data_IF_958857605509
#
_entry.id   IF_958857605509
#
_cell.length_a   1.000
_cell.length_b   1.000
_cell.length_c   1.000
_cell.angle_alpha   90.00
_cell.angle_beta   90.00
_cell.angle_gamma   90.00
#
_symmetry.space_group_name_H-M   'P 1'
#
loop_
_entity.id
_entity.type
_entity.pdbx_description
1 polymer ?
#
# COMPACT_ATOMS: atom_id res chain seq x y z
N UNK A 1 68.71 81.49 -25.43
CA UNK A 1 67.93 80.12 -26.27
C UNK A 1 68.59 79.70 -27.02
N UNK A 2 68.87 78.34 -26.91
CA UNK A 2 69.29 77.13 -27.63
C UNK A 2 68.37 76.37 -28.56
N UNK A 3 68.27 76.19 -29.92
CA UNK A 3 67.58 75.36 -30.66
C UNK A 3 67.66 73.99 -30.61
N UNK A 4 66.61 73.27 -29.85
CA UNK A 4 66.91 72.02 -29.65
C UNK A 4 66.49 71.30 -31.35
N UNK A 5 67.49 70.56 -31.89
CA UNK A 5 67.61 70.17 -32.99
C UNK A 5 66.58 68.99 -33.11
N UNK A 6 65.43 69.01 -34.10
CA UNK A 6 64.95 68.22 -34.57
C UNK A 6 65.19 66.60 -34.99
N UNK A 7 64.36 65.52 -33.87
CA UNK A 7 65.13 64.41 -34.38
C UNK A 7 64.87 64.11 -36.20
N UNK A 8 66.09 63.28 -36.28
CA UNK A 8 66.40 63.04 -38.20
C UNK A 8 65.15 62.13 -38.68
N UNK A 9 64.45 62.46 -39.68
CA UNK A 9 63.54 61.65 -40.18
C UNK A 9 64.39 60.29 -40.29
N UNK A 10 65.27 59.65 -40.01
CA UNK A 10 65.90 58.42 -40.19
C UNK A 10 65.62 57.65 -38.39
N UNK A 11 65.56 58.77 -37.30
CA UNK A 11 65.02 58.30 -36.04
C UNK A 11 63.78 58.28 -35.92
N UNK A 12 62.65 58.17 -36.64
CA UNK A 12 61.34 58.15 -36.50
C UNK A 12 61.40 56.95 -36.85
N UNK A 13 61.50 56.35 -38.05
CA UNK A 13 61.31 55.11 -38.65
C UNK A 13 61.97 53.92 -37.58
N UNK A 14 62.78 54.36 -36.90
CA UNK A 14 63.50 52.93 -35.97
C UNK A 14 62.55 53.31 -34.68
N UNK A 15 61.68 54.12 -34.01
CA UNK A 15 61.16 54.14 -33.07
C UNK A 15 59.97 53.34 -33.07
N UNK A 16 59.38 53.94 -34.15
CA UNK A 16 58.03 52.81 -34.63
C UNK A 16 58.28 51.55 -35.14
N UNK A 17 59.54 51.13 -35.39
CA UNK A 17 59.76 49.42 -35.66
C UNK A 17 60.05 49.07 -33.87
N UNK A 18 60.69 49.92 -32.85
CA UNK A 18 60.59 49.32 -31.65
C UNK A 18 59.53 49.16 -31.05
N UNK A 19 58.78 50.12 -31.27
CA UNK A 19 57.63 50.55 -31.08
C UNK A 19 56.49 48.87 -31.26
N UNK A 20 56.57 49.13 -32.07
CA UNK A 20 55.49 47.73 -32.74
C UNK A 20 56.44 46.31 -32.79
N UNK A 21 57.34 46.32 -32.36
CA UNK A 21 58.33 45.28 -31.88
C UNK A 21 58.07 44.61 -29.90
N UNK A 22 57.40 46.10 -29.62
CA UNK A 22 57.22 46.37 -28.56
C UNK A 22 56.20 45.67 -27.86
N UNK A 23 54.93 46.25 -28.80
CA UNK A 23 54.10 45.68 -29.02
C UNK A 23 53.37 44.37 -29.16
N UNK A 24 54.46 44.21 -30.30
CA UNK A 24 54.16 42.34 -30.51
C UNK A 24 54.59 41.81 -29.64
N UNK A 25 56.01 41.86 -29.01
CA UNK A 25 56.50 40.89 -27.79
C UNK A 25 55.36 40.95 -26.74
N UNK A 26 54.89 41.94 -26.41
CA UNK A 26 53.66 42.16 -25.16
C UNK A 26 52.48 41.23 -25.67
N UNK A 27 51.79 41.41 -26.85
CA UNK A 27 50.60 40.49 -27.24
C UNK A 27 50.77 39.15 -27.28
N UNK A 28 52.72 38.85 -27.43
CA UNK A 28 53.17 37.51 -27.68
C UNK A 28 53.17 36.70 -26.37
N UNK A 29 53.97 37.59 -25.84
CA UNK A 29 53.81 37.21 -23.91
C UNK A 29 52.32 37.13 -23.26
N UNK A 30 51.37 37.85 -23.88
CA UNK A 30 49.54 37.38 -23.56
C UNK A 30 49.50 36.22 -23.75
N UNK A 31 50.03 35.97 -25.23
CA UNK A 31 49.28 34.57 -26.02
C UNK A 31 50.05 33.29 -24.92
N UNK A 32 51.51 33.18 -25.33
CA UNK A 32 51.67 32.14 -24.26
C UNK A 32 51.92 31.96 -23.02
N UNK A 33 51.08 32.89 -22.40
CA UNK A 33 50.30 32.68 -20.63
C UNK A 33 49.32 31.79 -20.11
N UNK A 34 48.30 31.75 -21.71
CA UNK A 34 47.30 30.65 -21.79
C UNK A 34 46.71 29.39 -21.78
N UNK A 35 48.07 28.35 -21.64
CA UNK A 35 48.41 26.96 -21.38
C UNK A 35 47.36 27.07 -19.82
N UNK A 36 46.50 26.09 -19.94
CA UNK A 36 45.60 25.49 -19.17
C UNK A 36 45.91 24.00 -18.69
N UNK A 37 46.37 23.78 -18.00
CA UNK A 37 46.23 22.92 -17.43
C UNK A 37 45.11 21.29 -16.95
N UNK A 38 44.91 20.75 -17.93
CA UNK A 38 43.62 19.62 -16.95
C UNK A 38 44.21 18.47 -16.26
N UNK A 39 43.46 18.75 -14.67
CA UNK A 39 43.97 17.78 -13.78
C UNK A 39 42.76 16.85 -13.59
N UNK A 40 43.23 15.50 -12.85
CA UNK A 40 42.12 14.44 -12.76
C UNK A 40 42.99 13.77 -11.54
N UNK A 41 41.72 13.90 -10.58
CA UNK A 41 42.05 12.54 -9.11
C UNK A 41 40.82 12.17 -8.48
N UNK A 42 40.80 11.19 -8.33
CA UNK A 42 40.11 10.21 -7.71
C UNK A 42 39.67 10.63 -6.35
N UNK A 43 38.49 10.64 -4.97
CA UNK A 43 38.91 10.83 -4.32
C UNK A 43 37.57 9.32 -3.88
N UNK A 44 37.60 9.01 -2.74
CA UNK A 44 36.90 8.26 -1.71
C UNK A 44 36.69 8.21 -0.56
N UNK A 45 35.89 7.77 0.50
CA UNK A 45 35.76 7.27 1.98
C UNK A 45 34.64 6.67 2.36
N UNK A 46 34.29 6.90 3.72
CA UNK A 46 33.04 6.18 4.50
C UNK A 46 32.16 7.14 5.22
N UNK A 47 31.07 6.89 4.98
CA UNK A 47 29.74 7.26 5.73
C UNK A 47 29.25 6.41 6.46
N UNK A 48 29.03 6.82 7.77
CA UNK A 48 28.70 5.87 9.08
C UNK A 48 27.88 6.75 9.90
N UNK A 49 26.98 6.01 10.50
CA UNK A 49 25.92 6.37 11.43
C UNK A 49 26.49 6.56 12.49
N UNK A 50 25.88 8.15 13.33
CA UNK A 50 26.82 8.47 14.37
C UNK A 50 26.72 7.51 15.94
N UNK A 51 26.03 6.80 16.09
CA UNK A 51 25.30 6.20 17.08
C UNK A 51 25.78 4.39 17.11
N UNK A 52 25.73 4.08 15.94
CA UNK A 52 25.84 2.46 16.04
C UNK A 52 27.38 2.55 15.20
N UNK A 53 28.11 3.84 14.65
CA UNK A 53 29.39 3.26 14.17
C UNK A 53 29.49 2.50 13.08
N UNK A 54 28.20 1.75 12.51
CA UNK A 54 27.83 1.08 11.04
C UNK A 54 27.73 2.21 9.61
N UNK A 55 28.33 1.30 8.72
CA UNK A 55 28.94 1.88 7.73
C UNK A 55 27.09 2.58 6.83
N UNK A 56 26.68 3.05 6.46
CA UNK A 56 25.41 3.69 5.62
C UNK A 56 25.15 3.22 4.87
N UNK A 57 24.36 2.58 3.93
CA UNK A 57 24.53 2.38 2.35
C UNK A 57 23.54 3.09 1.57
N UNK A 58 23.76 3.38 0.16
CA UNK A 58 22.82 4.26 -0.55
C UNK A 58 22.95 5.42 -0.51
N UNK A 59 23.80 6.09 0.44
CA UNK A 59 23.81 7.51 0.36
C UNK A 59 24.36 7.92 -0.75
N UNK A 60 23.45 9.17 -1.59
CA UNK A 60 24.25 9.64 -2.63
C UNK A 60 25.38 10.92 -1.84
N UNK A 61 26.57 10.79 -2.87
CA UNK A 61 27.54 11.45 -2.71
C UNK A 61 28.09 12.27 -3.81
N UNK A 62 27.59 13.86 -4.19
CA UNK A 62 28.16 14.92 -4.74
C UNK A 62 29.69 15.69 -4.47
N UNK A 63 30.27 15.63 -5.39
CA UNK A 63 31.45 16.43 -5.35
C UNK A 63 31.26 17.79 -6.40
N UNK A 64 31.75 19.03 -5.75
CA UNK A 64 31.75 20.24 -5.91
C UNK A 64 33.44 20.73 -5.82
N UNK A 65 33.91 21.59 -6.79
CA UNK A 65 35.06 22.54 -6.81
C UNK A 65 35.12 24.01 -6.56
N UNK A 66 33.66 24.43 -5.76
CA UNK A 66 33.16 25.42 -5.45
C UNK A 66 32.15 25.38 -4.29
N UNK A 67 32.63 25.69 -3.49
CA UNK A 67 32.13 26.01 -1.97
C UNK A 67 30.70 26.73 -2.17
N UNK A 68 30.73 27.88 -2.92
CA UNK A 68 29.34 28.21 -3.21
C UNK A 68 28.61 27.67 -3.87
N UNK A 69 28.86 26.81 -4.93
CA UNK A 69 28.33 26.02 -5.89
C UNK A 69 27.67 25.01 -4.93
N UNK A 70 28.18 24.39 -4.44
CA UNK A 70 28.19 23.67 -3.16
C UNK A 70 26.70 24.25 -2.28
N UNK A 71 27.15 24.94 -1.58
CA UNK A 71 26.21 25.94 -0.75
C UNK A 71 24.67 26.40 -1.49
N UNK A 72 24.83 26.70 -2.97
CA UNK A 72 23.59 26.74 -3.53
C UNK A 72 22.85 25.95 -3.92
N UNK A 73 23.45 24.61 -4.32
CA UNK A 73 22.59 23.17 -4.47
C UNK A 73 21.82 22.86 -3.01
N UNK A 74 22.58 22.66 -2.06
CA UNK A 74 22.28 22.53 -0.90
C UNK A 74 20.97 23.44 -0.33
N UNK A 75 20.83 24.90 -0.74
CA UNK A 75 19.64 25.47 -0.37
C UNK A 75 18.87 25.54 -1.28
N UNK A 76 18.95 24.96 -2.54
CA UNK A 76 18.00 25.08 -3.65
C UNK A 76 17.46 23.85 -3.85
N UNK A 77 17.91 22.85 -3.03
CA UNK A 77 17.37 21.34 -3.26
C UNK A 77 17.34 20.92 -2.28
N UNK A 78 17.15 21.25 -0.70
CA UNK A 78 16.58 21.06 0.21
C UNK A 78 15.19 20.30 0.63
N UNK A 79 14.71 20.36 -0.38
CA UNK A 79 13.02 19.79 -0.17
C UNK A 79 13.52 18.76 -1.40
N UNK A 80 13.95 19.05 -2.19
CA UNK A 80 14.09 17.42 -3.31
C UNK A 80 15.37 17.37 -3.77
N UNK A 81 16.70 16.96 -2.93
CA UNK A 81 17.71 16.08 -2.83
C UNK A 81 18.10 15.66 -4.16
N UNK A 82 17.41 14.86 -4.82
CA UNK A 82 17.32 13.93 -5.86
C UNK A 82 17.88 14.60 -7.03
N UNK A 83 16.89 15.54 -7.43
CA UNK A 83 17.39 16.63 -8.45
C UNK A 83 18.91 17.20 -8.60
N UNK A 84 19.70 16.93 -7.94
CA UNK A 84 21.23 17.55 -7.65
C UNK A 84 22.18 16.96 -8.30
N UNK A 85 21.39 15.53 -9.00
CA UNK A 85 22.43 14.88 -9.87
C UNK A 85 21.95 15.35 -11.23
N UNK A 86 21.08 16.05 -11.17
CA UNK A 86 21.44 17.30 -12.64
C UNK A 86 21.91 18.68 -13.09
N UNK A 87 22.37 18.92 -11.72
CA UNK A 87 23.05 20.11 -11.55
C UNK A 87 24.38 20.49 -12.42
N UNK A 88 24.76 21.22 -12.87
CA UNK A 88 25.71 21.32 -13.81
C UNK A 88 26.98 21.94 -12.99
N UNK A 89 27.04 21.77 -11.74
CA UNK A 89 28.06 22.40 -10.64
C UNK A 89 28.95 21.10 -10.01
N UNK A 90 27.69 19.90 -10.03
CA UNK A 90 28.28 18.75 -9.67
C UNK A 90 29.33 18.46 -10.65
N UNK A 91 30.41 18.10 -10.26
CA UNK A 91 31.66 17.67 -11.16
C UNK A 91 32.39 16.24 -10.43
N UNK A 92 31.35 15.33 -9.78
CA UNK A 92 31.51 13.68 -9.88
C UNK A 92 30.18 13.22 -8.59
N UNK A 93 29.80 12.23 -8.70
CA UNK A 93 28.97 11.57 -8.31
C UNK A 93 29.11 10.33 -7.65
N UNK A 94 28.87 9.48 -6.68
CA UNK A 94 28.88 7.88 -5.97
C UNK A 94 28.12 7.74 -5.55
N UNK A 95 27.59 6.50 -4.68
CA UNK A 95 26.82 5.77 -4.07
C UNK A 95 27.95 5.27 -3.32
N UNK A 96 27.61 5.19 -1.93
CA UNK A 96 27.82 4.47 -0.85
C UNK A 96 27.22 2.60 -0.94
N UNK A 97 28.55 1.64 -0.51
CA UNK A 97 28.27 0.56 -0.02
C UNK A 97 27.50 -0.12 0.84
N UNK A 98 27.33 -1.37 1.07
CA UNK A 98 26.58 -1.57 2.14
C UNK A 98 27.63 -1.29 3.44
N UNK A 99 28.54 -1.08 3.41
CA UNK A 99 29.79 -0.90 4.32
C UNK A 99 30.25 0.93 4.40
N UNK A 100 29.17 1.49 3.95
CA UNK A 100 29.20 2.85 3.79
C UNK A 100 30.64 3.32 3.07
N UNK A 101 30.63 2.61 2.02
CA UNK A 101 32.32 3.05 1.42
C UNK A 101 31.49 3.99 -0.28
N UNK A 102 32.22 4.90 -0.27
CA UNK A 102 31.86 5.29 -1.72
C UNK A 102 33.09 5.09 -2.59
N UNK A 103 33.85 5.71 -3.74
CA UNK A 103 34.81 6.39 -4.51
C UNK A 103 34.07 7.36 -5.89
N UNK A 104 34.76 8.09 -5.99
CA UNK A 104 34.42 8.79 -7.13
C UNK A 104 35.67 8.76 -8.21
N UNK A 105 35.48 8.10 -9.22
CA UNK A 105 36.87 7.41 -10.07
C UNK A 105 37.34 8.86 -10.91
N UNK A 106 37.07 9.82 -10.80
CA UNK A 106 37.36 11.06 -11.20
C UNK A 106 36.72 12.30 -11.00
N UNK A 107 37.75 13.74 -10.44
CA UNK A 107 37.23 14.39 -10.64
C UNK A 107 38.15 15.70 -11.67
N UNK A 108 37.59 16.48 -12.60
CA UNK A 108 38.02 16.70 -13.50
C UNK A 108 38.54 18.51 -13.32
N UNK A 109 39.61 18.80 -13.10
CA UNK A 109 39.65 20.73 -12.38
C UNK A 109 40.67 20.81 -13.80
N UNK A 110 40.38 22.08 -14.10
CA UNK A 110 41.48 22.98 -14.78
C UNK A 110 42.04 23.99 -14.01
N UNK A 111 43.54 24.44 -14.12
CA UNK A 111 44.56 25.54 -13.68
C UNK A 111 45.42 26.26 -14.32
N UNK A 112 44.95 27.86 -14.63
CA UNK A 112 46.06 28.67 -15.40
C UNK A 112 47.19 28.47 -14.65
N UNK A 113 47.37 28.51 -13.26
CA UNK A 113 48.60 28.83 -12.32
C UNK A 113 49.03 27.67 -11.78
N UNK A 114 49.59 26.40 -12.51
CA UNK A 114 49.28 25.01 -11.56
C UNK A 114 50.78 25.15 -10.72
N UNK A 115 51.02 24.94 -9.15
CA UNK A 115 51.97 25.24 -8.09
C UNK A 115 53.21 24.53 -8.40
N UNK A 116 52.73 23.02 -8.74
CA UNK A 116 53.48 22.13 -9.00
C UNK A 116 53.92 21.47 -10.15
N UNK A 117 53.73 22.02 -11.25
CA UNK A 117 53.33 21.26 -12.36
C UNK A 117 51.84 20.46 -12.66
N UNK A 118 52.12 19.32 -13.92
CA UNK A 118 51.33 18.14 -14.20
C UNK A 118 50.74 17.20 -13.11
N UNK A 119 51.73 17.04 -11.82
CA UNK A 119 52.06 15.85 -10.51
C UNK A 119 51.83 16.80 -9.68
N UNK A 120 50.86 16.39 -8.45
CA UNK A 120 50.98 16.65 -7.37
C UNK A 120 50.14 18.69 -7.16
N UNK A 121 49.55 19.03 -8.21
CA UNK A 121 48.59 19.98 -7.96
C UNK A 121 47.39 19.45 -7.73
N UNK A 122 47.02 20.04 -6.43
CA UNK A 122 45.86 20.25 -5.22
C UNK A 122 44.70 20.79 -5.45
N UNK A 123 43.60 20.05 -5.03
CA UNK A 123 42.29 21.12 -5.19
C UNK A 123 41.34 21.12 -4.35
N UNK A 124 40.58 21.77 -3.73
CA UNK A 124 39.67 21.48 -2.81
C UNK A 124 38.38 20.90 -3.43
N UNK A 125 37.69 20.20 -2.24
CA UNK A 125 36.77 19.55 -2.94
C UNK A 125 35.82 20.01 -1.66
N UNK A 126 34.48 20.14 -1.89
CA UNK A 126 33.27 20.14 -1.42
C UNK A 126 32.22 19.05 -1.80
N UNK A 127 31.73 18.53 -0.68
CA UNK A 127 30.66 17.57 -0.84
C UNK A 127 29.61 17.69 -0.18
N UNK A 128 28.36 17.13 -0.88
CA UNK A 128 27.07 17.09 -0.37
C UNK A 128 26.56 15.52 -0.10
N UNK A 129 25.64 15.03 1.16
CA UNK A 129 25.42 13.86 1.16
C UNK A 129 23.70 13.16 1.66
N UNK A 130 22.87 13.18 1.04
CA UNK A 130 21.98 12.51 0.76
C UNK A 130 21.44 10.71 1.05
N UNK A 131 20.56 10.28 2.04
CA UNK A 131 19.98 9.77 2.67
C UNK A 131 18.74 9.77 3.09
N UNK A 132 17.77 9.06 2.35
CA UNK A 132 16.38 9.32 3.33
C UNK A 132 16.17 9.60 4.57
N UNK A 133 17.01 8.43 5.41
CA UNK A 133 17.05 8.10 6.70
C UNK A 133 17.75 9.72 7.64
N UNK A 134 18.78 10.06 6.87
CA UNK A 134 19.57 11.27 7.73
C UNK A 134 19.63 12.49 6.99
N UNK A 135 18.59 12.60 5.65
CA UNK A 135 18.73 13.89 5.24
C UNK A 135 19.77 14.41 4.24
N UNK A 136 19.69 15.66 4.15
CA UNK A 136 20.54 16.66 2.84
C UNK A 136 21.74 16.73 3.88
N UNK A 137 23.37 16.81 3.92
CA UNK A 137 23.78 17.06 4.84
C UNK A 137 25.39 17.26 3.93
N UNK A 138 25.99 18.62 4.72
CA UNK A 138 27.24 18.98 4.00
C UNK A 138 28.52 18.37 5.14
N UNK A 139 29.81 18.59 4.11
CA UNK A 139 30.89 18.31 4.39
C UNK A 139 30.67 19.64 5.38
N UNK A 140 31.50 19.75 6.44
CA UNK A 140 32.18 21.06 7.31
C UNK A 140 33.31 21.57 7.08
N UNK A 141 34.01 20.89 6.49
CA UNK A 141 35.72 21.14 6.06
C UNK A 141 35.94 20.88 4.44
N UNK A 142 36.29 21.09 3.70
CA UNK A 142 37.19 21.29 2.56
C UNK A 142 38.20 19.92 2.31
N UNK A 143 37.93 18.93 1.28
CA UNK A 143 38.59 18.03 1.45
C UNK A 143 39.57 17.84 0.20
N UNK A 144 40.94 18.07 0.48
CA UNK A 144 42.44 18.25 -0.60
C UNK A 144 42.70 16.84 -1.29
N UNK A 145 42.02 17.14 -2.51
CA UNK A 145 42.36 15.97 -3.46
C UNK A 145 43.44 16.22 -4.33
N UNK A 146 44.67 15.51 -4.51
CA UNK A 146 45.92 15.76 -5.47
C UNK A 146 45.68 15.18 -6.56
N UNK A 147 46.39 15.31 -7.76
CA UNK A 147 46.24 15.25 -9.29
C UNK A 147 46.85 14.00 -9.24
N UNK A 148 46.75 12.80 -10.47
CA UNK A 148 47.17 11.69 -10.34
C UNK A 148 47.32 10.71 -9.08
N UNK A 149 46.66 11.13 -8.29
CA UNK A 149 46.98 10.33 -6.49
C UNK A 149 45.11 9.48 -6.45
N UNK A 150 45.36 8.44 -5.66
CA UNK A 150 44.51 7.46 -5.16
C UNK A 150 43.85 8.75 -4.08
N UNK A 151 42.93 9.12 -3.76
CA UNK A 151 42.86 10.11 -2.29
C UNK A 151 41.83 9.42 -1.85
N UNK A 152 41.75 8.00 -1.79
CA UNK A 152 40.97 7.05 -0.90
C UNK A 152 40.88 6.89 0.39
N UNK A 153 39.76 7.10 1.13
CA UNK A 153 39.53 6.78 2.46
C UNK A 153 40.04 8.95 2.94
N UNK A 154 39.89 9.50 2.04
CA UNK A 154 40.04 11.26 2.52
C UNK A 154 39.01 11.89 3.02
N UNK A 155 37.63 11.41 3.01
CA UNK A 155 36.27 11.29 3.44
C UNK A 155 35.65 10.86 4.78
N UNK A 156 35.85 11.19 5.44
CA UNK A 156 34.91 10.48 7.00
C UNK A 156 34.08 11.28 7.61
N UNK A 157 32.65 10.82 7.07
CA UNK A 157 31.69 12.11 7.74
C UNK A 157 30.77 10.70 8.35
N UNK A 158 30.30 11.46 9.47
CA UNK A 158 29.44 10.48 10.80
C UNK A 158 28.21 11.73 10.81
N UNK A 159 26.87 10.62 10.25
CA UNK A 159 25.53 11.77 10.51
C UNK A 159 24.93 10.93 11.58
N UNK A 160 23.80 12.06 12.62
CA UNK A 160 23.23 11.89 13.42
C UNK A 160 21.57 11.03 12.16
N UNK A 161 21.01 9.70 12.46
CA UNK A 161 19.77 9.82 12.23
C UNK A 161 18.36 10.17 12.39
N UNK A 162 17.82 10.99 11.25
CA UNK A 162 16.69 12.49 11.66
C UNK A 162 15.51 11.71 11.50
N UNK A 163 15.01 10.80 10.68
CA UNK A 163 14.23 9.82 10.18
C UNK A 163 14.18 8.35 10.58
N UNK A 164 13.29 7.83 11.12
CA UNK A 164 12.79 6.08 11.13
C UNK A 164 11.99 5.45 10.01
N UNK A 165 12.08 4.20 9.57
CA UNK A 165 11.02 3.55 9.10
C UNK A 165 10.54 3.14 9.99
N UNK A 166 9.39 2.98 9.72
CA UNK A 166 7.69 1.82 10.49
C UNK A 166 7.07 1.84 9.65
N UNK A 167 6.75 0.00 9.99
CA UNK A 167 5.97 -0.68 9.14
C UNK A 167 4.67 -0.67 9.64
N UNK A 168 3.48 -0.36 9.32
CA UNK A 168 2.00 -0.10 8.44
C UNK A 168 1.81 -1.60 8.57
N UNK A 169 0.91 -2.49 9.34
CA UNK A 169 0.38 -3.61 8.87
C UNK A 169 -1.43 -3.44 9.13
N UNK A 170 -2.07 -3.81 8.05
CA UNK A 170 -3.35 -4.58 8.07
C UNK A 170 -3.58 -5.57 7.89
N UNK A 171 -5.38 -5.72 8.08
CA UNK A 171 -6.11 -7.01 8.03
C UNK A 171 -6.98 -6.05 7.84
N UNK A 172 -7.67 -7.30 6.89
CA UNK A 172 -8.94 -6.64 5.89
C UNK A 172 -9.71 -8.07 6.31
N UNK A 173 -11.07 -7.64 6.84
CA UNK A 173 -11.83 -8.79 7.49
C UNK A 173 -13.24 -8.69 7.13
N UNK A 174 -13.66 -10.15 6.56
CA UNK A 174 -15.51 -9.95 6.54
C UNK A 174 -15.78 -10.10 7.78
N UNK A 175 -16.82 -8.74 8.02
CA UNK A 175 -17.62 -8.16 8.88
C UNK A 175 -17.90 -9.58 9.71
N UNK A 176 -18.80 -10.83 8.80
CA UNK A 176 -20.12 -11.16 9.11
C UNK A 176 -19.27 -12.78 9.92
N UNK A 177 -18.29 -12.94 10.24
CA UNK A 177 -16.92 -13.79 10.36
C UNK A 177 -15.84 -13.47 11.00
N UNK A 178 -14.78 -12.34 10.70
CA UNK A 178 -13.43 -11.74 11.20
C UNK A 178 -12.62 -12.60 10.57
N UNK A 179 -12.95 -13.09 9.48
CA UNK A 179 -12.05 -14.02 9.16
C UNK A 179 -11.16 -12.98 8.11
N UNK A 180 -9.95 -13.05 7.74
CA UNK A 180 -9.36 -12.13 6.63
C UNK A 180 -10.29 -11.89 5.11
N UNK A 181 -10.35 -11.23 4.34
CA UNK A 181 -11.02 -11.54 3.37
C UNK A 181 -10.14 -12.49 2.51
N UNK A 182 -10.95 -13.39 1.86
CA UNK A 182 -10.35 -14.27 0.96
C UNK A 182 -9.81 -14.13 -0.66
N UNK A 183 -10.24 -12.42 -1.11
CA UNK A 183 -10.30 -11.41 -2.36
C UNK A 183 -9.35 -10.85 -2.13
N UNK A 184 -8.56 -9.94 -2.64
CA UNK A 184 -7.72 -8.46 -3.18
C UNK A 184 -8.77 -7.29 -3.36
N UNK A 185 -8.65 -6.53 -2.48
CA UNK A 185 -8.83 -5.30 -2.54
C UNK A 185 -8.08 -4.25 -2.67
N UNK A 186 -8.63 -2.55 -3.45
CA UNK A 186 -7.81 -1.77 -3.56
C UNK A 186 -7.62 -1.08 -2.21
N UNK A 187 -6.89 -0.55 -1.65
CA UNK A 187 -6.97 -0.18 -0.35
C UNK A 187 -5.92 1.46 -0.68
N UNK A 188 -6.62 3.00 -0.72
CA UNK A 188 -6.16 3.92 -0.47
C UNK A 188 -5.68 4.57 0.76
N UNK A 189 -4.66 4.41 0.91
CA UNK A 189 -3.54 4.83 2.25
C UNK A 189 -3.48 6.32 1.92
N UNK A 190 -3.83 6.97 3.36
CA UNK A 190 -3.40 8.16 3.17
C UNK A 190 -2.69 8.92 4.78
N UNK A 191 -1.18 9.26 4.90
CA UNK A 191 -0.61 9.29 5.93
C UNK A 191 -0.69 11.01 6.19
N UNK A 192 -0.82 11.12 7.33
CA UNK A 192 -0.91 12.63 7.71
C UNK A 192 0.41 12.83 8.72
N UNK A 193 0.60 13.88 8.73
CA UNK A 193 1.38 14.79 10.45
C UNK A 193 0.59 14.57 11.15
N UNK A 194 1.04 14.73 13.06
CA UNK A 194 0.38 15.40 14.09
C UNK A 194 -0.34 16.02 13.41
N UNK A 195 0.13 17.39 12.77
CA UNK A 195 -0.64 18.56 12.51
C UNK A 195 -2.00 18.49 11.39
N UNK A 196 -2.52 16.85 11.54
CA UNK A 196 -3.47 16.69 9.82
C UNK A 196 -2.51 17.06 8.78
N UNK A 197 -1.62 17.54 8.25
CA UNK A 197 -1.33 17.47 7.13
C UNK A 197 -0.78 16.03 6.24
N UNK A 198 -1.22 16.68 4.64
CA UNK A 198 -1.19 14.92 4.33
C UNK A 198 0.60 14.89 3.61
N UNK A 199 1.24 14.04 4.32
CA UNK A 199 2.53 13.25 4.19
C UNK A 199 2.74 12.44 3.01
N UNK A 200 1.67 11.39 2.94
CA UNK A 200 2.08 10.53 1.85
C UNK A 200 0.47 10.60 1.73
N UNK A 201 0.58 9.91 0.36
CA UNK A 201 -1.26 9.18 -0.47
C UNK A 201 -0.70 8.01 -1.13
N UNK A 202 -0.59 7.00 -1.25
CA UNK A 202 -0.79 5.72 -1.80
C UNK A 202 -1.87 4.98 -2.19
N UNK A 203 -2.20 4.06 -3.11
CA UNK A 203 -2.75 3.28 -3.55
C UNK A 203 -2.10 1.84 -3.62
N UNK A 204 -2.81 0.78 -2.80
CA UNK A 204 -2.06 -0.44 -2.83
C UNK A 204 -3.34 -1.69 -3.26
N UNK A 205 -2.93 -2.89 -3.79
CA UNK A 205 -3.37 -4.14 -3.67
C UNK A 205 -3.32 -5.35 -2.30
N UNK A 206 -4.11 -5.10 -1.54
CA UNK A 206 -4.26 -6.21 -0.16
C UNK A 206 -5.33 -7.11 -0.43
N UNK A 207 -4.72 -8.24 -0.19
CA UNK A 207 -5.25 -9.65 -0.27
C UNK A 207 -5.48 -10.07 1.51
N UNK A 208 -6.67 -9.54 2.23
CA UNK A 208 -6.66 -10.31 3.54
C UNK A 208 -5.56 -9.74 4.80
N UNK A 209 -4.77 -9.42 4.45
CA UNK A 209 -3.33 -8.47 5.66
C UNK A 209 -2.37 -7.93 4.47
N UNK A 210 -1.85 -6.59 4.74
CA UNK A 210 -0.63 -6.58 4.19
C UNK A 210 0.28 -5.54 4.95
N UNK A 211 1.06 -4.47 4.64
CA UNK A 211 1.78 -3.74 5.26
C UNK A 211 2.56 -2.82 4.40
N UNK A 212 2.60 -1.59 4.60
CA UNK A 212 3.39 -0.30 4.16
C UNK A 212 4.50 -0.06 4.70
N UNK A 213 5.90 0.12 4.29
CA UNK A 213 6.80 0.63 5.34
C UNK A 213 6.60 2.40 4.81
N UNK A 214 6.39 3.33 6.05
CA UNK A 214 6.46 4.74 6.34
C UNK A 214 7.93 5.22 6.47
N UNK A 215 8.43 6.06 5.78
CA UNK A 215 9.52 7.18 6.34
C UNK A 215 9.07 7.98 7.29
N UNK A 216 9.21 8.28 8.49
CA UNK A 216 8.86 9.66 9.25
C UNK A 216 10.12 10.25 9.91
N UNK A 217 9.84 11.22 10.38
CA UNK A 217 10.78 12.12 11.68
C UNK A 217 11.04 11.21 12.98
N UNK A 218 12.08 11.19 13.26
CA UNK A 218 12.50 10.58 14.90
C UNK A 218 11.19 10.63 15.42
N UNK A 219 10.73 9.92 16.53
CA UNK A 219 9.98 10.09 17.22
C UNK A 219 8.56 10.81 17.31
N UNK A 220 8.60 11.35 15.75
CA UNK A 220 7.12 11.80 15.43
C UNK A 220 6.15 11.00 15.72
N UNK A 221 4.83 11.32 15.64
CA UNK A 221 3.37 10.77 15.67
C UNK A 221 3.07 10.80 14.23
N UNK A 222 2.58 9.94 13.74
CA UNK A 222 1.83 10.07 12.50
C UNK A 222 0.56 9.33 12.50
N UNK A 223 -0.37 10.01 12.17
CA UNK A 223 -1.73 9.31 11.72
C UNK A 223 -2.38 9.02 9.98
N UNK A 224 -2.97 7.57 10.41
CA UNK A 224 -3.06 6.58 8.96
C UNK A 224 -4.54 6.86 8.92
N UNK A 225 -4.89 7.15 7.48
CA UNK A 225 -6.50 6.88 6.95
C UNK A 225 -6.33 5.81 6.25
N UNK A 226 -7.08 4.58 5.76
CA UNK A 226 -7.67 4.14 4.91
C UNK A 226 -8.78 3.17 4.35
N UNK A 227 -9.05 3.99 3.01
CA UNK A 227 -10.29 3.70 2.33
C UNK A 227 -9.96 2.23 1.66
N UNK A 228 -10.90 1.55 2.00
CA UNK A 228 -11.19 0.17 0.70
C UNK A 228 -12.20 0.64 -0.40
N UNK A 229 -11.66 0.45 -1.67
CA UNK A 229 -12.38 -0.01 -2.63
C UNK A 229 -12.38 -1.00 -3.48
N UNK A 230 -13.48 -2.11 -4.04
CA UNK A 230 -13.30 -3.17 -4.95
C UNK A 230 -14.37 -2.49 -5.75
N UNK A 231 -13.75 -2.65 -7.27
CA UNK A 231 -14.54 -2.28 -8.23
C UNK A 231 -15.35 -3.38 -8.80
N UNK A 232 -16.48 -2.76 -9.29
CA UNK A 232 -17.53 -3.56 -9.23
C UNK A 232 -18.11 -4.84 -8.39
N UNK A 233 -17.99 -4.91 -7.21
CA UNK A 233 -18.09 -6.00 -6.29
C UNK A 233 -19.35 -5.70 -5.37
N UNK A 234 -19.48 -6.85 -5.07
CA UNK A 234 -20.61 -6.75 -4.07
C UNK A 234 -19.91 -6.66 -2.89
N UNK A 235 -18.79 -5.51 -2.28
CA UNK A 235 -18.05 -5.60 -0.90
C UNK A 235 -18.30 -3.95 -0.87
N UNK A 236 -18.54 -3.78 0.29
CA UNK A 236 -18.40 -2.25 0.64
C UNK A 236 -17.52 -2.29 2.08
N UNK A 237 -17.38 -1.24 2.33
CA UNK A 237 -16.15 -0.55 3.47
C UNK A 237 -17.66 -0.62 4.88
N UNK A 238 -17.10 -1.11 5.89
CA UNK A 238 -17.90 -1.02 7.04
C UNK A 238 -17.15 -1.04 8.61
N UNK A 239 -17.99 -0.55 9.82
CA UNK A 239 -16.64 -0.60 10.84
C UNK A 239 -17.18 -1.85 11.23
N UNK A 240 -16.72 -2.42 12.69
CA UNK A 240 -16.72 -3.30 13.26
C UNK A 240 -18.09 -3.88 13.63
N UNK A 241 -19.27 -3.06 13.86
CA UNK A 241 -20.69 -3.40 13.52
C UNK A 241 -21.31 -3.40 12.58
N UNK A 242 -20.52 -3.37 11.05
CA UNK A 242 -21.19 -3.55 9.68
C UNK A 242 -21.99 -2.52 9.44
N UNK A 243 -22.01 -1.28 10.24
CA UNK A 243 -21.79 -0.17 10.03
C UNK A 243 -21.32 0.60 8.69
N UNK A 244 -22.05 1.27 7.68
CA UNK A 244 -21.25 1.96 6.53
C UNK A 244 -19.84 2.97 7.44
N UNK A 245 -19.10 2.96 6.91
CA UNK A 245 -17.95 3.88 7.20
C UNK A 245 -18.63 5.27 6.12
N UNK A 246 -18.62 6.45 6.81
CA UNK A 246 -18.95 7.47 6.44
C UNK A 246 -17.77 8.53 6.39
N UNK A 247 -17.54 9.75 6.16
CA UNK A 247 -16.62 10.41 5.75
C UNK A 247 -16.45 11.25 6.43
N UNK A 248 -15.83 12.17 7.48
CA UNK A 248 -14.34 11.80 7.13
C UNK A 248 -14.16 9.69 7.31
N UNK A 249 -13.03 9.44 7.17
CA UNK A 249 -12.50 7.71 7.02
C UNK A 249 -12.11 8.20 8.87
N UNK A 250 -11.85 7.11 9.74
CA UNK A 250 -11.36 7.26 10.92
C UNK A 250 -9.88 6.92 10.56
N UNK A 251 -9.28 7.54 11.09
CA UNK A 251 -7.72 7.88 11.70
C UNK A 251 -7.46 6.98 12.58
N UNK A 252 -6.03 6.31 12.51
CA UNK A 252 -5.48 5.39 13.36
C UNK A 252 -4.04 5.88 13.92
N UNK A 253 -3.61 6.15 15.67
CA UNK A 253 -2.37 6.61 15.50
C UNK A 253 -1.42 6.09 15.73
N UNK A 254 -0.40 6.12 15.24
CA UNK A 254 0.88 5.76 14.78
C UNK A 254 2.18 6.06 16.06
N UNK A 255 2.27 6.13 16.53
CA UNK A 255 2.94 6.29 18.00
C UNK A 255 4.69 5.52 18.09
N UNK A 256 4.61 4.27 17.27
CA UNK A 256 5.53 3.20 17.63
C UNK A 256 6.12 2.55 16.16
N UNK A 257 7.51 2.34 16.15
CA UNK A 257 7.54 1.84 14.87
C UNK A 257 6.82 0.49 14.17
N UNK A 258 6.84 0.09 15.29
CA UNK A 258 5.74 -1.65 14.80
C UNK A 258 4.41 -1.61 15.85
N UNK A 259 3.65 -0.90 15.06
CA UNK A 259 1.83 -0.54 15.32
C UNK A 259 1.65 -2.17 16.07
N UNK A 260 0.55 -2.21 16.32
CA UNK A 260 -0.68 -3.39 16.13
C UNK A 260 -0.93 -2.88 14.75
N UNK A 261 -1.71 -4.22 13.92
CA UNK A 261 -2.27 -3.88 12.85
C UNK A 261 -3.64 -3.58 12.81
N UNK A 262 -3.61 -2.53 11.90
CA UNK A 262 -5.13 -1.65 11.64
C UNK A 262 -5.61 -2.87 11.09
N UNK A 263 -6.87 -2.79 12.08
CA UNK A 263 -7.83 -3.94 11.31
C UNK A 263 -9.09 -2.76 10.65
N UNK A 264 -9.43 -3.75 9.53
CA UNK A 264 -10.17 -3.06 8.53
C UNK A 264 -11.63 -3.64 8.42
N UNK A 265 -12.85 -3.72 8.17
CA UNK A 265 -13.69 -4.57 8.07
C UNK A 265 -14.40 -4.25 6.27
N UNK A 266 -14.82 -5.20 6.02
CA UNK A 266 -16.01 -4.94 4.70
C UNK A 266 -16.69 -6.19 5.13
N UNK A 267 -17.75 -5.69 3.99
CA UNK A 267 -19.59 -6.34 4.41
C UNK A 267 -20.05 -6.87 2.99
N UNK A 268 -20.58 -8.23 2.43
CA UNK A 268 -20.78 -8.66 1.12
C UNK A 268 -22.03 -8.30 0.99
N UNK A 269 -22.53 -7.69 0.22
CA UNK A 269 -24.14 -7.62 -0.44
C UNK A 269 -24.47 -8.78 -0.73
N UNK A 270 -23.61 -9.80 -1.87
CA UNK A 270 -23.88 -10.78 -2.56
C UNK A 270 -24.08 -11.71 -1.13
N UNK A 271 -24.86 -12.13 -0.73
CA UNK A 271 -25.18 -13.16 0.35
C UNK A 271 -25.92 -14.52 0.38
N UNK A 272 -25.51 -15.60 0.71
CA UNK A 272 -25.97 -17.01 0.68
C UNK A 272 -26.81 -17.79 1.75
N UNK A 273 -28.11 -17.92 1.39
CA UNK A 273 -28.68 -18.80 2.31
C UNK A 273 -27.91 -20.11 2.93
N UNK A 274 -28.11 -20.32 4.30
CA UNK A 274 -27.49 -21.64 4.54
C UNK A 274 -28.62 -22.77 4.01
N UNK A 275 -27.47 -23.90 4.31
CA UNK A 275 -28.48 -24.69 3.94
C UNK A 275 -30.10 -25.37 5.21
N UNK A 276 -30.80 -25.32 4.56
CA UNK A 276 -31.87 -26.02 6.10
C UNK A 276 -32.12 -27.13 5.43
N UNK A 277 -32.41 -27.73 6.88
CA UNK A 277 -32.51 -29.36 7.31
C UNK A 277 -33.25 -29.24 7.94
N UNK A 278 -34.21 -30.76 8.69
CA UNK A 278 -35.17 -30.98 9.42
C UNK A 278 -36.16 -31.93 8.97
N UNK A 279 -36.79 -32.12 10.24
CA UNK A 279 -38.27 -33.53 9.62
C UNK A 279 -39.51 -32.29 10.04
N UNK A 280 -40.41 -33.20 9.22
CA UNK A 280 -41.61 -33.17 9.12
C UNK A 280 -42.64 -33.97 9.95
N UNK A 281 -43.81 -33.22 10.42
CA UNK A 281 -44.48 -34.22 11.09
C UNK A 281 -46.24 -33.47 11.05
N UNK A 282 -46.96 -33.94 9.79
CA UNK A 282 -48.25 -33.86 9.87
C UNK A 282 -48.91 -34.75 10.44
N UNK A 283 -49.86 -34.15 11.45
CA UNK A 283 -50.99 -35.11 12.49
C UNK A 283 -52.00 -35.01 10.72
N UNK A 284 -51.87 -36.32 10.28
CA UNK A 284 -53.18 -36.79 9.79
C UNK A 284 -54.50 -36.21 10.17
N UNK A 285 -55.03 -36.11 9.29
CA UNK A 285 -56.26 -35.34 10.00
C UNK A 285 -57.55 -36.72 9.83
N UNK A 286 -57.03 -37.61 9.78
CA UNK A 286 -57.68 -39.12 9.75
C UNK A 286 -57.63 -39.21 11.50
N UNK A 287 -58.97 -39.40 11.68
CA UNK A 287 -59.05 -39.79 13.28
C UNK A 287 -58.33 -41.37 13.31
N UNK A 288 -57.33 -40.66 14.63
CA UNK A 288 -57.06 -42.05 14.73
C UNK A 288 -57.62 -42.99 15.43
N UNK A 289 -57.81 -44.29 14.23
CA UNK A 289 -58.26 -45.41 14.99
C UNK A 289 -57.34 -46.18 15.43
N UNK A 290 -57.71 -46.21 17.01
CA UNK A 290 -56.57 -47.29 17.61
C UNK A 290 -55.54 -48.00 17.33
N UNK A 291 -55.86 -48.88 16.20
CA UNK A 291 -54.52 -49.62 16.02
C UNK A 291 -53.24 -49.28 15.14
N UNK A 292 -53.45 -48.26 14.62
CA UNK A 292 -52.73 -47.44 13.52
C UNK A 292 -51.20 -46.59 14.21
N UNK A 293 -50.40 -47.40 15.51
CA UNK A 293 -49.42 -47.24 15.94
C UNK A 293 -48.33 -48.18 15.22
N UNK A 294 -47.64 -47.30 13.93
CA UNK A 294 -46.58 -47.30 13.47
C UNK A 294 -47.45 -48.08 11.24
N UNK A 295 -46.45 -46.81 11.10
CA UNK A 295 -46.67 -47.10 9.52
C UNK A 295 -47.64 -46.77 8.59
N UNK A 296 -47.48 -45.06 8.58
CA UNK A 296 -47.67 -44.42 7.35
C UNK A 296 -46.38 -44.82 6.49
N UNK A 297 -47.07 -44.61 5.21
CA UNK A 297 -45.29 -44.82 3.88
C UNK A 297 -44.83 -43.12 4.44
N UNK A 298 -43.61 -43.47 3.67
CA UNK A 298 -43.02 -42.12 3.55
C UNK A 298 -43.68 -41.28 2.01
N UNK A 299 -44.64 -40.70 2.06
CA UNK A 299 -44.97 -40.14 1.40
C UNK A 299 -44.02 -39.41 -0.03
N UNK A 300 -43.03 -39.50 0.51
CA UNK A 300 -42.48 -38.31 0.24
C UNK A 300 -42.78 -36.90 -0.41
N UNK A 301 -43.27 -36.02 0.73
CA UNK A 301 -43.45 -34.48 0.72
C UNK A 301 -42.64 -33.37 -0.07
N UNK A 302 -43.16 -33.27 -1.36
CA UNK A 302 -42.13 -31.99 -1.76
C UNK A 302 -42.62 -30.82 -0.38
N UNK A 303 -40.68 -29.95 -0.25
CA UNK A 303 -40.54 -28.73 0.01
C UNK A 303 -40.33 -27.83 -0.75
N UNK A 304 -41.08 -26.61 -0.83
CA UNK A 304 -40.76 -25.57 -1.34
C UNK A 304 -40.23 -24.25 -0.22
N UNK A 305 -39.08 -23.91 -0.73
CA UNK A 305 -38.59 -22.58 -0.57
C UNK A 305 -38.87 -21.65 -0.75
N UNK A 306 -39.99 -20.30 -0.12
CA UNK A 306 -40.23 -19.09 -0.47
C UNK A 306 -39.90 -18.10 0.22
N UNK A 307 -39.37 -17.01 -0.41
CA UNK A 307 -39.36 -16.09 0.34
C UNK A 307 -40.13 -15.23 0.89
N UNK A 308 -40.59 -14.59 1.65
CA UNK A 308 -41.51 -13.78 2.08
C UNK A 308 -41.52 -12.22 1.86
N UNK A 309 -41.69 -11.76 1.47
CA UNK A 309 -41.66 -10.31 0.93
C UNK A 309 -42.07 -9.35 2.46
N UNK A 310 -41.98 -8.28 1.48
CA UNK A 310 -42.32 -7.11 2.57
C UNK A 310 -43.51 -7.37 2.45
N UNK A 311 -44.78 -7.56 2.05
CA UNK A 311 -46.36 -7.34 2.12
C UNK A 311 -46.80 -9.09 2.41
N UNK A 312 -45.70 -9.77 3.38
CA UNK A 312 -46.31 -10.71 3.86
C UNK A 312 -46.98 -11.90 2.44
N UNK A 313 -46.23 -11.50 1.19
CA UNK A 313 -46.34 -12.78 0.12
C UNK A 313 -45.34 -13.64 0.07
N UNK A 314 -45.69 -14.69 -0.57
CA UNK A 314 -44.55 -16.29 -0.79
C UNK A 314 -44.28 -15.65 -2.05
N UNK A 315 -42.82 -15.88 -2.22
CA UNK A 315 -42.22 -16.07 -3.37
C UNK A 315 -41.64 -17.37 -3.61
N UNK A 316 -41.87 -18.10 -4.81
CA UNK A 316 -40.75 -19.00 -5.03
C UNK A 316 -40.01 -18.79 -5.51
N UNK A 317 -38.83 -19.33 -4.57
CA UNK A 317 -37.21 -19.24 -4.98
C UNK A 317 -36.81 -20.55 -6.16
N UNK A 318 -36.59 -19.52 -7.29
CA UNK A 318 -36.62 -20.51 -8.40
C UNK A 318 -35.25 -21.22 -9.03
N UNK A 319 -34.38 -21.33 -7.49
CA UNK A 319 -33.19 -22.32 -7.95
C UNK A 319 -33.82 -23.98 -7.49
N UNK A 320 -32.49 -24.52 -8.15
CA UNK A 320 -33.21 -26.18 -7.94
C UNK A 320 -33.03 -26.77 -6.47
N UNK A 321 -32.00 -25.61 -5.29
CA UNK A 321 -32.04 -26.01 -3.94
C UNK A 321 -33.58 -25.34 -3.31
N UNK A 322 -34.17 -24.75 -3.78
CA UNK A 322 -35.20 -24.06 -3.09
C UNK A 322 -36.31 -25.65 -2.88
N UNK A 323 -36.20 -26.76 -3.57
CA UNK A 323 -37.44 -27.95 -3.81
C UNK A 323 -36.86 -29.01 -3.32
N UNK A 324 -37.16 -29.74 -2.00
CA UNK A 324 -36.54 -31.19 -1.76
C UNK A 324 -37.66 -31.75 -1.59
N UNK A 325 -37.66 -33.18 -1.52
CA UNK A 325 -38.43 -34.08 -1.45
C UNK A 325 -37.68 -34.15 -0.10
N UNK A 326 -38.67 -35.04 0.73
CA UNK A 326 -38.55 -35.66 2.21
C UNK A 326 -37.80 -37.28 1.55
N UNK A 327 -37.17 -37.85 2.86
CA UNK A 327 -37.12 -38.93 2.80
C UNK A 327 -36.81 -39.66 4.14
N UNK A 328 -37.45 -40.94 4.07
CA UNK A 328 -37.43 -41.60 5.52
C UNK A 328 -36.33 -41.80 5.85
N UNK A 329 -36.35 -41.91 7.13
CA UNK A 329 -35.13 -42.32 8.40
C UNK A 329 -35.91 -43.30 9.51
N UNK A 330 -35.27 -44.35 9.38
CA UNK A 330 -35.95 -45.26 10.31
C UNK A 330 -35.84 -46.69 9.79
N UNK A 331 -35.31 -47.93 10.40
CA UNK A 331 -35.79 -49.24 9.69
C UNK A 331 -37.05 -49.69 10.12
N UNK A 332 -37.98 -49.17 10.95
CA UNK A 332 -39.06 -49.49 11.23
C UNK A 332 -39.12 -51.17 11.84
N UNK A 333 -38.42 -51.91 12.08
CA UNK A 333 -38.34 -52.83 12.64
C UNK A 333 -37.55 -52.42 14.37
N UNK A 334 -38.06 -52.56 15.66
CA UNK A 334 -38.09 -52.56 16.78
C UNK A 334 -38.23 -51.59 17.78
N UNK A 335 -40.13 -51.43 17.06
CA UNK A 335 -40.83 -50.52 18.01
C UNK A 335 -40.47 -48.74 17.81
N UNK A 336 -39.04 -48.27 17.16
CA UNK A 336 -38.64 -46.90 16.90
C UNK A 336 -39.54 -46.35 16.02
N UNK A 337 -40.10 -45.36 16.63
CA UNK A 337 -40.79 -44.08 15.62
C UNK A 337 -40.29 -43.63 14.11
N UNK A 338 -40.79 -44.10 13.13
CA UNK A 338 -40.12 -44.17 11.72
C UNK A 338 -40.57 -43.14 11.47
N UNK A 339 -39.71 -41.43 11.18
CA UNK A 339 -39.70 -40.18 10.70
C UNK A 339 -39.42 -40.26 8.96
N UNK A 340 -40.61 -39.73 8.51
CA UNK A 340 -41.20 -40.29 7.45
C UNK A 340 -41.05 -38.95 6.60
N UNK A 341 -40.34 -37.96 6.96
CA UNK A 341 -40.39 -36.66 6.63
C UNK A 341 -38.69 -35.18 6.56
N UNK A 342 -37.87 -36.08 6.51
CA UNK A 342 -36.80 -35.70 6.80
C UNK A 342 -35.86 -35.04 5.68
N UNK A 343 -35.67 -33.69 5.61
CA UNK A 343 -34.95 -33.76 4.64
C UNK A 343 -33.44 -32.52 4.64
N UNK A 344 -32.81 -32.49 3.67
CA UNK A 344 -31.65 -31.42 4.01
C UNK A 344 -31.10 -31.07 2.43
N UNK A 345 -30.61 -29.79 2.89
CA UNK A 345 -29.94 -29.05 1.77
C UNK A 345 -30.71 -28.07 1.20
N UNK A 346 -31.91 -27.67 1.95
CA UNK A 346 -32.97 -26.83 1.33
C UNK A 346 -32.74 -25.62 1.74
N UNK A 347 -32.47 -24.71 0.15
CA UNK A 347 -31.93 -23.28 0.05
C UNK A 347 -30.23 -23.35 0.09
N UNK A 348 -29.68 -24.55 -0.11
CA UNK A 348 -28.39 -24.33 0.14
C UNK A 348 -27.60 -23.92 -1.26
N UNK A 349 -26.73 -23.08 -1.42
CA UNK A 349 -26.39 -22.12 -2.34
C UNK A 349 -27.50 -21.16 -2.95
N UNK A 350 -28.69 -20.81 -2.29
CA UNK A 350 -28.77 -19.84 -3.04
C UNK A 350 -28.13 -18.21 -2.59
N UNK A 351 -28.13 -17.75 -3.69
CA UNK A 351 -27.50 -16.26 -3.30
C UNK A 351 -28.56 -15.32 -3.37
N UNK A 352 -28.60 -13.93 -2.60
CA UNK A 352 -29.12 -13.06 -2.87
C UNK A 352 -28.55 -11.65 -2.73
N UNK A 353 -29.24 -10.86 -3.07
CA UNK A 353 -28.04 -9.18 -2.98
C UNK A 353 -29.08 -8.78 -2.04
N UNK A 354 -28.32 -7.64 -0.76
CA UNK A 354 -28.94 -7.31 0.58
C UNK A 354 -27.96 -6.02 0.08
N UNK A 355 -28.12 -4.86 -0.22
CA UNK A 355 -27.38 -3.63 0.32
C UNK A 355 -27.89 -2.99 1.24
N UNK A 356 -28.88 -3.25 1.89
CA UNK A 356 -29.73 -2.38 2.74
C UNK A 356 -29.32 -3.05 4.22
N UNK A 357 -28.89 -4.07 4.67
CA UNK A 357 -28.86 -4.11 5.82
C UNK A 357 -27.54 -3.74 6.45
N UNK A 358 -27.75 -3.02 8.09
CA UNK A 358 -27.01 -2.28 8.91
C UNK A 358 -26.15 -2.72 9.83
N UNK A 359 -25.81 -4.50 9.84
CA UNK A 359 -25.42 -5.39 10.99
C UNK A 359 -24.28 -5.96 10.21
N UNK A 360 -23.64 -7.30 10.85
CA UNK A 360 -23.09 -7.83 10.61
C UNK A 360 -23.45 -8.94 9.63
N UNK A 361 -24.52 -9.15 9.60
CA UNK A 361 -25.21 -10.20 8.87
C UNK A 361 -26.95 -9.51 8.34
N UNK A 362 -27.00 -10.01 7.38
CA UNK A 362 -28.42 -9.54 6.73
C UNK A 362 -29.64 -11.05 7.35
N UNK A 363 -30.83 -10.56 7.30
CA UNK A 363 -31.65 -10.84 7.81
C UNK A 363 -32.33 -11.62 6.88
N UNK A 364 -33.08 -12.77 6.16
CA UNK A 364 -33.75 -12.52 5.63
C UNK A 364 -35.16 -13.89 5.96
N UNK A 365 -36.06 -13.62 5.65
CA UNK A 365 -37.56 -14.48 5.75
C UNK A 365 -38.11 -15.11 4.87
N UNK A 366 -37.25 -16.79 4.83
CA UNK A 366 -38.31 -17.42 4.13
C UNK A 366 -39.10 -18.08 4.74
N UNK A 367 -40.15 -19.27 4.19
CA UNK A 367 -40.64 -20.23 4.18
C UNK A 367 -40.79 -21.27 3.70
N UNK A 368 -40.69 -22.43 4.83
CA UNK A 368 -41.19 -23.64 4.20
C UNK A 368 -42.37 -24.12 3.74
N UNK A 369 -42.67 -24.22 2.70
CA UNK A 369 -44.14 -24.48 2.26
C UNK A 369 -44.11 -26.20 2.05
N UNK A 370 -45.30 -27.23 2.32
CA UNK A 370 -45.55 -28.26 2.45
C UNK A 370 -46.15 -28.25 1.20
N UNK A 371 -45.72 -28.95 0.15
CA UNK A 371 -46.42 -28.98 -1.64
C UNK A 371 -46.85 -30.54 -1.39
N UNK A 372 -48.40 -30.19 -1.16
CA UNK A 372 -49.25 -31.40 -0.53
C UNK A 372 -49.37 -32.16 -2.54
N UNK A 373 -49.46 -31.26 -3.16
CA UNK A 373 -50.26 -32.37 -4.90
C UNK A 373 -48.73 -32.39 -5.47
N UNK A 374 -47.67 -31.60 -4.87
CA UNK A 374 -46.59 -31.93 -5.80
C UNK A 374 -46.29 -31.75 -6.92
N UNK A 375 -46.88 -30.00 -7.45
CA UNK A 375 -47.23 -29.52 -8.71
C UNK A 375 -45.93 -28.75 -8.67
N UNK A 376 -45.42 -28.16 -7.86
CA UNK A 376 -44.23 -27.34 -7.46
C UNK A 376 -44.38 -25.76 -7.34
N UNK A 377 -45.92 -25.51 -6.84
CA UNK A 377 -46.24 -24.47 -7.03
C UNK A 377 -46.67 -23.91 -5.52
N UNK A 378 -46.47 -22.66 -4.50
CA UNK A 378 -47.21 -22.51 -3.41
C UNK A 378 -48.72 -22.01 -3.75
N UNK A 379 -49.79 -22.72 -2.72
CA UNK A 379 -50.94 -22.70 -3.22
C UNK A 379 -52.01 -22.39 -2.21
N UNK A 380 -52.98 -21.54 -2.02
CA UNK A 380 -53.54 -21.20 -1.04
C UNK A 380 -54.26 -22.65 -0.42
N UNK A 381 -54.17 -22.59 1.04
CA UNK A 381 -54.50 -23.69 2.05
C UNK A 381 -53.47 -24.89 2.36
N UNK A 382 -52.57 -24.54 1.61
CA UNK A 382 -50.69 -25.17 2.01
C UNK A 382 -50.41 -24.73 3.19
N UNK A 383 -49.52 -25.59 3.58
CA UNK A 383 -49.01 -25.32 5.17
C UNK A 383 -48.04 -24.74 5.31
N UNK A 384 -47.37 -23.77 5.79
CA UNK A 384 -45.66 -23.37 5.64
C UNK A 384 -45.51 -23.05 7.23
N UNK A 385 -43.65 -23.15 7.19
CA UNK A 385 -43.16 -22.91 8.53
C UNK A 385 -42.23 -21.17 7.79
N UNK A 386 -42.50 -19.95 8.69
CA UNK A 386 -41.98 -19.09 8.35
C UNK A 386 -40.26 -19.14 9.70
N UNK A 387 -39.62 -19.09 8.95
CA UNK A 387 -38.37 -19.51 9.55
C UNK A 387 -37.43 -18.13 8.77
N UNK A 388 -36.49 -17.21 10.14
CA UNK A 388 -35.94 -16.26 9.73
C UNK A 388 -34.27 -16.86 9.87
N UNK A 389 -33.63 -16.60 9.10
CA UNK A 389 -32.40 -17.32 8.11
C UNK A 389 -31.19 -15.69 8.06
N UNK A 390 -30.11 -16.47 8.78
CA UNK A 390 -29.11 -15.10 8.80
C UNK A 390 -27.69 -15.30 7.99
N UNK A 391 -27.15 -14.41 6.88
CA UNK A 391 -26.40 -14.76 6.06
C UNK A 391 -25.33 -15.01 6.33
N UNK A 392 -24.94 -15.00 7.90
CA UNK A 392 -23.55 -15.18 8.34
C UNK A 392 -23.38 -16.53 9.07
N UNK A 393 -25.12 -17.52 8.94
CA UNK A 393 -24.95 -18.83 9.36
C UNK A 393 -24.13 -19.78 8.35
N UNK A 394 -22.85 -20.05 8.88
CA UNK A 394 -22.08 -20.80 8.17
C UNK A 394 -22.66 -22.23 8.13
N UNK A 395 -22.95 -23.16 7.02
CA UNK A 395 -23.10 -24.55 7.16
C UNK A 395 -24.54 -24.98 6.94
N UNK A 396 -24.91 -25.89 7.39
CA UNK A 396 -26.42 -26.55 7.72
C UNK A 396 -26.94 -26.24 9.00
N UNK A 397 -27.96 -25.35 9.10
CA UNK A 397 -29.74 -25.11 9.86
C UNK A 397 -30.28 -26.02 9.81
N UNK A 398 -30.53 -26.62 11.42
CA UNK A 398 -31.71 -27.36 11.57
C UNK A 398 -32.99 -26.84 12.34
N UNK A 399 -34.34 -27.10 11.76
CA UNK A 399 -34.95 -26.27 12.33
C UNK A 399 -35.82 -27.26 13.09
N UNK A 400 -35.39 -28.66 13.14
CA UNK A 400 -35.97 -29.34 14.55
C UNK A 400 -37.17 -30.66 13.72
N UNK A 401 -38.13 -30.53 14.21
CA UNK A 401 -39.60 -31.39 13.87
C UNK A 401 -40.23 -30.42 13.86
N UNK A 402 -40.85 -29.98 12.31
CA UNK A 402 -41.97 -28.84 11.98
C UNK A 402 -43.38 -29.82 12.25
N UNK A 403 -44.15 -28.99 13.51
CA UNK A 403 -45.15 -29.70 13.70
C UNK A 403 -46.40 -28.43 13.99
N UNK A 404 -47.44 -28.58 13.31
CA UNK A 404 -48.53 -27.28 13.35
C UNK A 404 -47.72 -26.53 12.46
N UNK A 405 -47.88 -26.48 11.01
CA UNK A 405 -47.15 -25.59 10.17
C UNK A 405 -48.79 -24.44 9.87
N UNK A 406 -48.94 -23.36 9.13
CA UNK A 406 -49.78 -22.30 9.42
C UNK A 406 -50.44 -22.64 8.05
N UNK A 407 -51.29 -21.83 7.96
CA UNK A 407 -52.12 -22.53 6.34
C UNK A 407 -51.89 -20.82 5.86
N UNK A 408 -51.57 -21.05 4.43
CA UNK A 408 -51.52 -20.22 3.09
C UNK A 408 -53.33 -19.53 3.45
N UNK A 409 -53.05 -18.21 3.39
CA UNK A 409 -54.39 -17.51 2.74
C UNK A 409 -54.53 -17.22 1.82
#
# INVERSE_FOLDING_TARGET
MHPRALPSAWDRRNYQAFAILQEALLITLILISSCSVVFRGGVGGIITDKTSSSGIEDVRVWAYLDESARDTDYTNHGSNPLEIENSSMVKGSARTDTNGEFTISAIIWDSSNPLFGKTADYKKVFFLFYHELYGLKKNQSSIRIYSDATNSGSVNESFDTIKERSTISFRIEDVANNNPLGESVEAKITIYSALDEVIEERTEEINGTGSIEVTKDKEATIKVSVSLKKELSNWSQCDEQGAPVTTPLPTTTITSTNPSPIRLFMKSSKLTLPSISGSIRLSGTGTPTANHLGTSADDNQALLLCEIDVNDKLILLTQPSARRVTAQRGTGANNETVFHGEFNGLGANIEFVDITYTGTYATKRVAIVVDADNDGAPEVEEKFFEVAVRSNEQGSWNVGVISNPDTIE
#
